data_IF_393253450898
#
_entry.id   IF_393253450898
#
_cell.length_a   1.000
_cell.length_b   1.000
_cell.length_c   1.000
_cell.angle_alpha   90.00
_cell.angle_beta   90.00
_cell.angle_gamma   90.00
#
_symmetry.space_group_name_H-M   'P 1'
#
loop_
_entity.id
_entity.type
_entity.pdbx_description
1 polymer ?
#
# COMPACT_ATOMS: atom_id res chain seq x y z
N UNK A 1 -39.34 -23.34 -3.38
CA UNK A 1 -38.24 -24.46 -4.05
C UNK A 1 -37.57 -23.61 -4.91
N UNK A 2 -35.93 -24.06 -4.74
CA UNK A 2 -35.25 -23.09 -5.70
C UNK A 2 -34.88 -24.15 -6.89
N UNK A 3 -34.73 -23.36 -8.12
CA UNK A 3 -34.14 -23.48 -9.73
C UNK A 3 -33.14 -23.16 -9.94
N UNK A 4 -32.50 -23.75 -10.72
CA UNK A 4 -30.91 -23.75 -10.97
C UNK A 4 -31.56 -22.34 -12.26
N UNK A 5 -30.89 -21.49 -12.00
CA UNK A 5 -30.70 -20.23 -13.07
C UNK A 5 -30.26 -20.52 -14.16
N UNK A 6 -29.56 -21.07 -14.98
CA UNK A 6 -29.02 -21.64 -16.34
C UNK A 6 -30.04 -22.66 -16.72
N UNK A 7 -30.69 -23.62 -16.60
CA UNK A 7 -31.10 -24.44 -17.20
C UNK A 7 -32.58 -24.68 -16.59
N UNK A 8 -33.30 -24.64 -15.41
CA UNK A 8 -34.42 -24.07 -15.07
C UNK A 8 -34.41 -25.49 -14.10
N UNK A 9 -34.03 -26.60 -13.74
CA UNK A 9 -33.97 -27.92 -13.61
C UNK A 9 -34.51 -27.27 -11.94
N UNK A 10 -35.46 -28.31 -11.25
CA UNK A 10 -35.73 -28.30 -9.58
C UNK A 10 -34.40 -28.39 -9.05
N UNK A 11 -33.92 -27.89 -7.88
CA UNK A 11 -32.90 -28.04 -6.72
C UNK A 11 -33.44 -28.48 -5.58
N UNK A 12 -32.86 -29.80 -4.73
CA UNK A 12 -33.76 -30.14 -3.94
C UNK A 12 -33.28 -29.21 -2.72
N UNK A 13 -33.96 -29.03 -2.07
CA UNK A 13 -33.88 -27.78 -0.67
C UNK A 13 -33.04 -28.06 0.37
N UNK A 14 -32.54 -29.47 0.38
CA UNK A 14 -31.17 -29.52 1.23
C UNK A 14 -30.00 -29.19 0.29
N UNK A 15 -30.28 -28.84 -0.45
CA UNK A 15 -28.72 -28.93 -1.26
C UNK A 15 -28.41 -26.97 -0.75
N UNK A 16 -27.28 -27.03 0.56
CA UNK A 16 -26.74 -26.09 0.79
C UNK A 16 -25.29 -25.52 0.54
N UNK A 17 -25.19 -25.96 -1.07
CA UNK A 17 -24.18 -25.50 -1.77
C UNK A 17 -24.77 -24.29 -2.84
N UNK A 18 -26.10 -24.58 -3.03
CA UNK A 18 -26.92 -23.81 -4.08
C UNK A 18 -26.59 -22.50 -4.56
N UNK A 19 -26.21 -21.48 -3.11
CA UNK A 19 -25.78 -20.21 -2.92
C UNK A 19 -24.13 -20.57 -3.40
N UNK A 20 -23.82 -21.02 -2.58
CA UNK A 20 -21.92 -20.85 -3.21
C UNK A 20 -21.86 -21.32 -4.69
N UNK A 21 -22.58 -21.55 -5.41
CA UNK A 21 -22.60 -22.07 -7.08
C UNK A 21 -23.15 -21.59 -7.79
N UNK A 22 -22.99 -19.90 -7.48
CA UNK A 22 -24.00 -19.15 -7.93
C UNK A 22 -25.42 -19.41 -8.32
N UNK A 23 -26.03 -20.26 -7.16
CA UNK A 23 -27.58 -20.69 -7.85
C UNK A 23 -27.96 -21.02 -9.51
N UNK A 24 -26.54 -22.16 -9.27
CA UNK A 24 -26.76 -23.15 -10.44
C UNK A 24 -26.44 -24.61 -9.51
N UNK A 25 -27.71 -25.55 -10.64
CA UNK A 25 -27.25 -27.30 -10.48
C UNK A 25 -25.45 -27.15 -10.44
N UNK A 26 -25.17 -28.48 -9.58
CA UNK A 26 -24.61 -29.27 -9.97
C UNK A 26 -23.61 -29.24 -11.67
N UNK A 27 -24.68 -30.13 -12.07
CA UNK A 27 -24.13 -30.13 -13.84
C UNK A 27 -23.91 -28.79 -14.28
N UNK A 28 -24.74 -27.97 -14.34
CA UNK A 28 -24.40 -26.52 -14.73
C UNK A 28 -23.40 -25.57 -14.35
N UNK A 29 -23.26 -25.65 -13.01
CA UNK A 29 -21.87 -24.66 -12.06
C UNK A 29 -20.59 -25.91 -12.78
N UNK A 30 -20.36 -26.82 -12.72
CA UNK A 30 -18.99 -27.93 -13.25
C UNK A 30 -18.77 -27.29 -14.58
N UNK A 31 -19.54 -27.40 -15.43
CA UNK A 31 -19.88 -27.19 -17.05
C UNK A 31 -19.44 -25.66 -17.12
N UNK A 32 -19.59 -24.55 -16.11
CA UNK A 32 -19.45 -23.41 -16.31
C UNK A 32 -18.13 -22.82 -15.87
N UNK A 33 -17.81 -24.09 -14.96
CA UNK A 33 -16.50 -24.09 -14.01
C UNK A 33 -15.20 -24.64 -14.98
N UNK A 34 -15.75 -25.66 -15.38
CA UNK A 34 -14.46 -26.38 -16.72
C UNK A 34 -14.16 -25.10 -17.98
N UNK A 35 -15.29 -24.33 -18.20
CA UNK A 35 -15.58 -23.13 -19.46
C UNK A 35 -14.84 -22.41 -19.09
N UNK A 36 -14.40 -21.62 -17.51
CA UNK A 36 -13.65 -20.38 -17.25
C UNK A 36 -12.07 -20.95 -17.40
N UNK A 37 -12.05 -19.67 -18.25
CA UNK A 37 -10.71 -19.44 -18.61
C UNK A 37 -9.58 -19.44 -17.34
N UNK A 38 -8.79 -20.69 -17.71
CA UNK A 38 -7.50 -20.59 -16.04
C UNK A 38 -6.91 -19.88 -16.23
N UNK A 39 -5.70 -19.33 -15.58
CA UNK A 39 -4.24 -18.69 -15.52
C UNK A 39 -3.86 -19.31 -14.71
N UNK A 40 -2.79 -19.62 -14.11
CA UNK A 40 -1.43 -19.83 -13.55
C UNK A 40 -0.95 -18.63 -12.55
N UNK A 41 -0.78 -18.34 -11.32
CA UNK A 41 -0.21 -17.07 -10.38
C UNK A 41 1.30 -17.54 -10.72
N UNK A 42 2.04 -16.80 -11.56
CA UNK A 42 2.96 -16.49 -11.69
C UNK A 42 4.30 -16.36 -10.39
N UNK A 43 3.71 -16.28 -9.19
CA UNK A 43 4.11 -16.57 -7.98
C UNK A 43 4.40 -17.73 -7.43
N UNK A 44 3.09 -18.49 -6.92
CA UNK A 44 2.69 -19.47 -6.46
C UNK A 44 2.49 -20.45 -7.32
N UNK A 45 2.53 -20.83 -8.58
CA UNK A 45 1.43 -21.87 -9.54
C UNK A 45 0.17 -22.05 -9.69
N UNK A 46 -0.43 -21.47 -8.22
CA UNK A 46 -2.19 -21.97 -8.35
C UNK A 46 -3.22 -21.27 -9.40
N UNK A 47 -3.10 -22.08 -9.88
CA UNK A 47 -4.64 -22.23 -11.10
C UNK A 47 -6.08 -21.17 -10.29
N UNK A 48 -5.87 -19.97 -10.90
CA UNK A 48 -6.83 -19.37 -10.62
C UNK A 48 -7.69 -19.11 -11.93
N UNK A 49 -8.83 -18.54 -11.59
CA UNK A 49 -9.77 -17.93 -13.13
C UNK A 49 -9.28 -16.73 -13.32
N UNK A 50 -9.08 -16.50 -14.67
CA UNK A 50 -8.82 -14.95 -15.18
C UNK A 50 -9.15 -14.12 -14.81
N UNK A 51 -10.47 -13.81 -14.92
CA UNK A 51 -11.06 -12.88 -13.89
C UNK A 51 -10.79 -12.82 -12.59
N UNK A 52 -10.43 -13.59 -11.19
CA UNK A 52 -10.44 -13.48 -10.11
C UNK A 52 -9.17 -12.96 -9.85
N UNK A 53 -7.96 -13.36 -11.06
CA UNK A 53 -6.47 -13.14 -11.13
C UNK A 53 -6.21 -11.69 -10.80
N UNK A 54 -5.29 -11.12 -9.66
CA UNK A 54 -5.01 -10.10 -9.52
C UNK A 54 -3.83 -9.40 -10.68
N UNK A 55 -3.47 -8.34 -10.67
CA UNK A 55 -2.37 -7.72 -11.57
C UNK A 55 -1.07 -7.20 -10.33
N UNK A 56 -0.05 -7.53 -10.48
CA UNK A 56 0.64 -6.40 -9.69
C UNK A 56 2.53 -6.30 -10.05
N UNK A 57 2.37 -5.24 -9.90
CA UNK A 57 4.19 -4.84 -10.77
C UNK A 57 4.26 -5.56 -11.92
N UNK A 58 2.96 -5.54 -12.80
CA UNK A 58 2.87 -6.37 -14.39
C UNK A 58 2.81 -8.02 -14.68
N UNK A 59 2.94 -8.78 -13.24
CA UNK A 59 3.24 -10.08 -12.73
C UNK A 59 1.52 -10.17 -12.39
N UNK A 60 0.92 -11.52 -13.34
CA UNK A 60 -0.82 -12.15 -12.33
C UNK A 60 -0.47 -13.26 -11.37
N UNK A 61 -1.10 -12.91 -10.61
CA UNK A 61 -1.29 -13.32 -9.25
C UNK A 61 -2.63 -13.75 -8.90
N UNK A 62 -2.06 -15.09 -7.84
CA UNK A 62 -3.54 -15.32 -7.46
C UNK A 62 -4.00 -14.18 -6.42
N UNK A 63 -5.24 -13.76 -5.73
CA UNK A 63 -5.64 -12.99 -4.82
C UNK A 63 -4.74 -13.03 -3.20
N UNK A 64 -4.29 -13.91 -3.05
CA UNK A 64 -3.42 -14.21 -1.63
C UNK A 64 -1.76 -13.49 -1.56
N UNK A 65 -1.33 -14.11 -3.40
CA UNK A 65 0.08 -13.64 -3.81
C UNK A 65 0.13 -12.29 -3.88
N UNK A 66 -1.39 -11.43 -4.45
CA UNK A 66 -1.62 -10.07 -4.52
C UNK A 66 -1.46 -9.79 -2.93
N UNK A 67 -2.33 -10.19 -2.22
CA UNK A 67 -2.25 -9.05 -1.12
C UNK A 67 -1.07 -9.43 -0.57
N UNK A 68 -0.12 -10.36 -0.26
CA UNK A 68 1.27 -10.75 0.33
C UNK A 68 1.96 -9.58 -0.07
N UNK A 69 1.77 -9.23 -1.86
CA UNK A 69 2.70 -7.98 -2.15
C UNK A 69 2.42 -6.48 -1.64
N UNK A 70 1.28 -6.88 -1.59
CA UNK A 70 0.13 -5.21 -0.93
C UNK A 70 0.86 -5.18 0.23
N UNK A 71 0.88 -6.10 1.15
CA UNK A 71 1.14 -6.23 2.93
C UNK A 71 2.80 -6.07 2.62
N UNK A 72 3.53 -6.48 1.95
CA UNK A 72 5.09 -6.41 1.84
C UNK A 72 5.68 -4.29 1.60
N UNK A 73 4.64 -4.08 0.33
CA UNK A 73 4.54 -2.15 0.44
C UNK A 73 4.08 -1.76 1.51
N UNK A 74 3.86 -2.27 2.85
CA UNK A 74 3.40 -0.98 4.18
C UNK A 74 4.23 -0.07 3.80
N UNK A 75 3.35 1.36 4.10
CA UNK A 75 4.53 2.31 4.18
C UNK A 75 5.51 2.66 5.49
N UNK A 76 7.22 2.28 5.41
CA UNK A 76 7.67 3.00 6.40
C UNK A 76 7.45 4.36 7.58
N UNK A 77 7.89 4.33 8.27
CA UNK A 77 7.91 5.73 9.13
C UNK A 77 8.84 6.25 9.30
N UNK A 78 9.00 7.42 8.66
CA UNK A 78 10.69 7.96 8.30
C UNK A 78 11.12 8.18 9.93
N UNK A 79 10.45 8.52 10.71
CA UNK A 79 10.50 8.95 12.58
C UNK A 79 11.33 8.06 13.27
N UNK A 80 10.27 6.61 13.13
CA UNK A 80 10.98 5.26 14.13
C UNK A 80 11.44 4.59 13.46
N UNK A 81 11.20 4.50 11.61
CA UNK A 81 11.43 3.64 10.77
C UNK A 81 10.65 2.14 10.88
N UNK A 82 9.59 2.02 11.93
CA UNK A 82 8.24 0.99 12.25
C UNK A 82 7.37 1.05 10.47
N UNK A 83 7.21 -0.62 10.48
CA UNK A 83 5.87 0.09 9.22
C UNK A 83 4.78 0.26 10.10
N UNK A 84 3.81 1.28 8.89
CA UNK A 84 3.01 1.49 9.22
C UNK A 84 1.57 0.71 8.62
N UNK A 85 0.67 -0.05 9.67
CA UNK A 85 -0.06 -1.30 9.37
C UNK A 85 -1.24 -0.45 8.76
N UNK A 86 -1.79 -1.07 7.84
CA UNK A 86 -3.54 -0.98 7.82
C UNK A 86 -4.28 -0.37 8.47
N UNK A 87 -4.21 -0.94 9.39
CA UNK A 87 -5.34 -0.21 10.65
C UNK A 87 -4.94 0.71 11.36
N UNK A 88 -3.77 0.88 11.27
CA UNK A 88 -3.20 2.58 12.13
C UNK A 88 -3.83 3.55 11.13
N UNK A 89 -4.27 4.57 11.68
CA UNK A 89 -4.94 6.38 10.98
C UNK A 89 -2.96 6.57 10.66
N UNK A 90 -2.56 7.00 9.66
CA UNK A 90 -1.48 7.80 9.58
C UNK A 90 -1.53 8.93 9.18
N UNK A 91 -0.74 9.83 9.84
CA UNK A 91 -0.81 11.07 9.94
C UNK A 91 0.21 11.59 8.54
N UNK A 92 -0.32 12.60 7.67
CA UNK A 92 0.50 13.02 6.74
C UNK A 92 1.49 14.05 6.80
N UNK A 93 2.62 14.00 6.81
CA UNK A 93 3.35 15.87 7.32
C UNK A 93 3.42 16.71 6.24
N UNK A 94 3.68 17.67 6.09
CA UNK A 94 3.35 18.85 4.97
C UNK A 94 4.60 18.24 3.72
N UNK A 95 5.33 17.59 3.88
CA UNK A 95 6.15 16.97 3.02
C UNK A 95 5.58 15.73 2.23
N UNK A 96 4.61 15.29 2.49
CA UNK A 96 3.78 14.38 1.57
C UNK A 96 3.85 12.84 2.12
N UNK A 97 4.56 12.97 3.27
CA UNK A 97 5.29 11.45 3.28
C UNK A 97 4.31 10.82 4.59
N UNK A 98 4.40 9.41 4.95
CA UNK A 98 3.11 8.65 6.14
C UNK A 98 4.02 8.58 7.20
N UNK A 99 3.83 9.19 8.52
CA UNK A 99 4.08 9.14 9.35
C UNK A 99 2.80 8.60 11.04
N UNK A 100 3.32 7.49 11.74
CA UNK A 100 2.44 7.01 12.95
C UNK A 100 2.50 8.88 13.34
N UNK A 101 0.71 8.57 13.89
CA UNK A 101 0.17 9.81 14.42
C UNK A 101 0.67 9.85 15.75
N UNK A 102 1.15 9.13 16.67
CA UNK A 102 1.64 8.71 17.73
C UNK A 102 3.15 9.86 17.72
N UNK A 103 3.77 9.62 16.30
CA UNK A 103 5.16 9.88 16.02
C UNK A 103 5.11 11.52 15.86
N UNK A 104 3.79 12.09 15.07
CA UNK A 104 3.71 13.44 14.47
C UNK A 104 3.06 13.90 16.09
N UNK A 105 2.22 13.62 16.76
CA UNK A 105 1.54 14.25 17.84
C UNK A 105 2.77 14.42 18.69
N UNK A 106 4.01 13.49 19.30
CA UNK A 106 4.83 13.86 19.55
C UNK A 106 6.20 14.68 19.14
N UNK A 107 5.85 15.32 18.07
CA UNK A 107 7.12 16.02 17.56
C UNK A 107 5.99 17.44 17.98
N UNK A 108 4.76 17.40 18.05
CA UNK A 108 4.09 19.11 18.06
C UNK A 108 3.63 19.18 19.52
N UNK A 109 3.84 18.66 20.40
CA UNK A 109 3.95 19.30 22.10
C UNK A 109 3.77 18.55 23.11
N UNK A 110 3.87 17.36 22.98
CA UNK A 110 3.35 16.29 24.25
C UNK A 110 4.03 15.18 24.92
N UNK A 111 5.64 15.77 25.57
CA UNK A 111 5.72 15.03 26.84
C UNK A 111 6.46 13.20 26.19
N UNK A 112 6.11 13.25 25.31
CA UNK A 112 6.76 11.56 24.73
C UNK A 112 8.07 11.47 23.97
N UNK A 113 8.86 11.10 24.39
CA UNK A 113 10.47 10.92 23.61
C UNK A 113 10.27 10.19 22.88
N UNK A 114 10.20 10.65 21.26
CA UNK A 114 10.07 9.85 19.97
C UNK A 114 11.68 9.80 20.06
N UNK A 115 12.60 8.55 19.57
CA UNK A 115 13.72 8.44 19.52
C UNK A 115 13.65 8.40 17.90
N UNK A 116 14.40 9.82 17.42
CA UNK A 116 14.87 9.54 15.88
C UNK A 116 16.02 9.12 15.66
N UNK A 117 16.50 8.73 14.17
CA UNK A 117 17.67 8.21 13.82
C UNK A 117 17.89 9.26 13.21
N UNK A 118 18.84 9.87 13.51
CA UNK A 118 19.89 11.12 13.12
C UNK A 118 20.08 10.92 11.46
N UNK A 119 20.01 11.64 10.56
CA UNK A 119 20.40 11.03 9.06
C UNK A 119 21.70 11.41 9.01
N UNK A 120 22.05 11.84 9.53
CA UNK A 120 23.81 12.48 9.43
C UNK A 120 24.29 11.51 10.28
N UNK A 121 24.29 11.31 11.43
CA UNK A 121 25.41 10.77 12.30
C UNK A 121 24.50 9.25 12.83
N UNK A 122 23.77 9.19 12.48
CA UNK A 122 23.16 7.54 12.43
C UNK A 122 22.66 7.05 13.84
N UNK A 123 22.64 7.88 14.81
CA UNK A 123 22.72 8.09 16.07
C UNK A 123 21.33 8.00 16.90
N UNK A 124 20.33 7.36 17.56
CA UNK A 124 18.91 7.46 18.16
C UNK A 124 19.53 9.16 18.77
N UNK A 125 17.77 9.71 19.14
CA UNK A 125 18.19 10.95 19.54
C UNK A 125 16.47 11.19 19.94
N UNK A 126 16.79 12.00 21.19
CA UNK A 126 14.83 11.78 21.74
C UNK A 126 15.11 13.51 21.24
N UNK A 127 15.92 14.34 21.03
CA UNK A 127 15.82 15.51 20.46
C UNK A 127 16.68 15.95 19.01
N UNK A 128 15.41 16.28 17.79
CA UNK A 128 15.29 16.19 16.64
C UNK A 128 14.44 17.27 15.84
N UNK A 129 15.32 17.96 15.14
CA UNK A 129 14.34 18.34 13.96
C UNK A 129 14.53 17.71 12.54
N UNK A 130 13.13 17.69 12.17
CA UNK A 130 12.65 17.10 10.56
C UNK A 130 12.64 17.98 9.58
N UNK A 131 14.17 17.57 8.40
CA UNK A 131 13.94 18.51 7.17
C UNK A 131 12.82 18.51 6.33
N UNK A 132 13.02 19.33 5.69
CA UNK A 132 11.77 19.31 4.26
C UNK A 132 11.62 17.63 3.79
N UNK A 133 12.87 17.60 3.53
CA UNK A 133 13.17 16.20 3.01
C UNK A 133 12.12 14.67 4.16
N UNK A 134 12.17 15.54 4.81
CA UNK A 134 11.42 14.08 5.90
C UNK A 134 12.80 13.34 6.67
N UNK A 135 13.67 13.65 6.69
CA UNK A 135 14.90 12.93 7.39
C UNK A 135 14.99 13.79 8.37
N UNK A 136 15.21 12.82 9.86
CA UNK A 136 15.50 13.96 11.20
C UNK A 136 16.85 14.26 10.85
N UNK A 137 16.86 15.01 11.86
CA UNK A 137 18.56 15.56 12.30
C UNK A 137 18.65 15.88 13.55
N UNK A 138 19.95 15.37 14.49
CA UNK A 138 19.88 15.83 15.28
C UNK A 138 20.90 16.85 15.89
N UNK A 139 20.29 17.97 16.96
CA UNK A 139 20.51 19.04 17.41
C UNK A 139 22.06 19.51 17.42
N UNK A 140 23.11 18.53 17.33
CA UNK A 140 24.69 18.41 16.72
C UNK A 140 24.85 18.60 15.61
N UNK A 141 24.33 17.78 14.98
CA UNK A 141 24.52 17.83 13.52
C UNK A 141 24.02 18.75 12.51
N UNK A 142 22.56 19.49 13.58
CA UNK A 142 22.33 20.87 12.92
C UNK A 142 22.87 21.90 13.13
N UNK A 143 23.24 21.92 14.21
CA UNK A 143 24.52 22.75 14.44
C UNK A 143 25.46 23.02 13.68
N UNK A 144 26.23 22.33 13.44
CA UNK A 144 27.79 21.89 12.63
C UNK A 144 27.42 21.99 11.41
N UNK A 145 25.86 22.09 10.77
CA UNK A 145 25.63 22.25 9.52
C UNK A 145 26.11 24.04 9.18
N UNK A 146 26.85 24.21 7.92
CA UNK A 146 27.00 25.61 7.87
C UNK A 146 25.80 26.31 7.43
N UNK A 147 25.05 27.63 8.05
CA UNK A 147 23.89 28.24 8.06
C UNK A 147 23.91 28.92 6.96
N UNK A 148 24.21 28.29 5.20
CA UNK A 148 24.07 28.59 4.23
C UNK A 148 23.16 27.49 2.99
N UNK A 149 22.26 26.66 3.95
CA UNK A 149 21.42 26.10 2.78
C UNK A 149 19.77 26.32 3.52
N UNK A 150 19.75 26.71 4.20
CA UNK A 150 18.17 27.32 4.48
C UNK A 150 17.75 28.81 3.82
N UNK A 151 17.12 28.82 2.48
CA UNK A 151 16.54 29.69 1.94
C UNK A 151 16.57 29.40 0.79
N UNK A 152 16.13 28.33 -0.48
CA UNK A 152 16.18 28.66 -2.00
C UNK A 152 14.14 28.66 -1.81
N UNK A 153 13.35 29.86 -2.01
CA UNK A 153 11.50 29.45 -1.72
C UNK A 153 11.50 28.83 -3.77
N UNK A 154 10.70 28.12 -3.54
CA UNK A 154 9.96 27.54 -4.81
C UNK A 154 10.43 27.98 -6.08
N UNK A 155 11.02 27.10 -6.49
CA UNK A 155 10.67 27.13 -8.59
C UNK A 155 9.98 26.42 -8.78
N UNK A 156 8.65 26.73 -8.75
CA UNK A 156 7.32 26.53 -9.37
C UNK A 156 7.68 27.31 -10.70
N UNK A 157 8.32 27.11 -11.70
CA UNK A 157 8.25 28.04 -12.81
C UNK A 157 8.80 27.85 -13.97
N UNK A 158 9.65 26.26 -14.69
CA UNK A 158 10.83 26.46 -15.44
C UNK A 158 10.33 24.81 -16.43
N UNK A 159 8.99 24.39 -16.06
CA UNK A 159 8.35 22.74 -16.64
C UNK A 159 7.19 23.49 -17.36
N UNK A 160 7.04 24.72 -17.83
CA UNK A 160 5.67 25.68 -17.60
C UNK A 160 6.30 25.92 -19.56
N UNK A 161 7.47 26.13 -20.02
CA UNK A 161 7.68 26.89 -20.91
C UNK A 161 9.03 26.03 -22.11
N UNK A 162 8.51 24.58 -21.76
CA UNK A 162 9.43 23.63 -22.61
C UNK A 162 8.75 23.26 -23.33
N UNK A 163 7.41 23.90 -23.95
CA UNK A 163 7.09 23.33 -25.52
C UNK A 163 7.81 24.05 -26.26
N UNK A 164 7.58 23.57 -27.44
CA UNK A 164 8.28 23.71 -28.74
C UNK A 164 9.91 24.17 -28.63
N UNK A 165 10.31 23.17 -28.96
CA UNK A 165 11.81 23.60 -29.66
C UNK A 165 12.76 22.30 -29.69
N UNK A 166 11.96 20.94 -29.82
CA UNK A 166 12.28 19.47 -30.35
C UNK A 166 11.09 18.76 -31.17
N UNK A 167 10.26 18.96 -32.09
CA UNK A 167 11.29 18.24 -32.68
C UNK A 167 10.54 17.05 -33.65
#
# INVERSE_FOLDING_TARGET
MPYCLSCGSEIEEYDSGYYARNMLCIPCYDRKAEAAEMASCSRCGTRVRKEEAAYRKGERCCHYCAAEIDRQELPVCPLCRKRIESYQKPFRMANGQLVHRECAESTQGAGKKVEAVCSVCGKRVDMFRVLPSGKAICARCDAAAPQSAHDHPILESLIGRIGEMIG
#
